data_IF_826934644812
#
_entry.id   IF_826934644812
#
_cell.length_a   1.000
_cell.length_b   1.000
_cell.length_c   1.000
_cell.angle_alpha   90.00
_cell.angle_beta   90.00
_cell.angle_gamma   90.00
#
_symmetry.space_group_name_H-M   'P 1'
#
loop_
_entity.id
_entity.type
_entity.pdbx_description
1 polymer ?
#
# COMPACT_ATOMS: atom_id res chain seq x y z
N UNK A 1 24.13 -5.09 32.24
CA UNK A 1 22.61 -6.01 32.75
C UNK A 1 21.76 -5.95 31.72
N UNK A 2 21.30 -5.39 30.63
CA UNK A 2 20.03 -5.13 30.46
C UNK A 2 20.27 -6.21 28.66
N UNK A 3 21.60 -6.17 28.25
CA UNK A 3 22.25 -7.06 26.71
C UNK A 3 22.26 -8.46 26.90
N UNK A 4 22.27 -9.18 28.27
CA UNK A 4 21.47 -10.64 28.78
C UNK A 4 20.40 -10.97 28.52
N UNK A 5 19.02 -10.12 28.81
CA UNK A 5 18.15 -9.88 28.94
C UNK A 5 17.60 -9.91 26.99
N UNK A 6 17.87 -9.18 26.31
CA UNK A 6 17.54 -9.37 24.95
C UNK A 6 18.28 -10.61 23.94
N UNK A 7 19.33 -11.06 25.00
CA UNK A 7 19.67 -12.50 24.30
C UNK A 7 18.68 -13.44 24.54
N UNK A 8 17.86 -13.49 25.15
CA UNK A 8 16.75 -14.57 25.78
C UNK A 8 15.39 -14.48 24.92
N UNK A 9 15.39 -13.52 24.31
CA UNK A 9 14.29 -12.96 23.06
C UNK A 9 13.71 -13.95 22.13
N UNK A 10 12.87 -15.36 22.60
CA UNK A 10 12.89 -15.88 21.39
C UNK A 10 12.27 -15.28 19.73
N UNK A 11 13.52 -14.96 19.34
CA UNK A 11 13.16 -14.50 17.84
C UNK A 11 12.11 -14.88 16.72
N UNK A 12 11.18 -15.90 17.25
CA UNK A 12 10.11 -16.12 16.32
C UNK A 12 8.80 -15.05 16.73
N UNK A 13 8.86 -15.24 18.53
CA UNK A 13 7.70 -13.94 18.72
C UNK A 13 8.24 -13.13 18.59
N UNK A 14 9.21 -12.35 18.44
CA UNK A 14 10.13 -10.77 18.20
C UNK A 14 9.48 -10.68 16.36
N UNK A 15 9.68 -11.89 15.49
CA UNK A 15 8.85 -11.67 14.37
C UNK A 15 7.52 -11.84 14.06
N UNK A 16 7.06 -12.42 15.37
CA UNK A 16 5.11 -12.05 15.10
C UNK A 16 4.92 -10.87 15.73
N UNK A 17 5.72 -10.63 16.33
CA UNK A 17 5.30 -9.19 17.38
C UNK A 17 5.48 -8.04 15.79
N UNK A 18 6.43 -8.50 15.57
CA UNK A 18 7.02 -7.08 14.05
C UNK A 18 6.22 -7.06 13.08
N UNK A 19 5.63 -8.26 12.46
CA UNK A 19 4.30 -8.83 11.96
C UNK A 19 2.72 -7.82 11.94
N UNK A 20 2.92 -8.08 13.24
CA UNK A 20 1.15 -7.52 14.07
C UNK A 20 1.64 -5.45 14.31
N UNK A 21 2.79 -5.23 14.61
CA UNK A 21 2.83 -4.10 14.45
C UNK A 21 3.09 -3.20 13.04
N UNK A 22 4.38 -3.65 12.02
CA UNK A 22 3.77 -3.49 10.83
C UNK A 22 2.52 -3.29 9.73
N UNK A 23 1.66 -4.73 10.41
CA UNK A 23 -0.24 -4.37 10.00
C UNK A 23 -0.85 -2.93 10.22
N UNK A 24 -0.92 -3.03 11.42
CA UNK A 24 -1.31 -2.29 12.70
C UNK A 24 -0.63 -0.93 11.84
N UNK A 25 0.58 -0.11 11.71
CA UNK A 25 0.71 0.72 11.34
C UNK A 25 0.62 1.20 10.23
N UNK A 26 0.68 0.18 9.08
CA UNK A 26 0.09 0.31 7.51
C UNK A 26 -1.50 0.17 7.98
N UNK A 27 -2.22 -0.12 8.72
CA UNK A 27 -3.62 0.12 8.14
C UNK A 27 -4.36 1.21 8.74
N UNK A 28 -3.57 1.45 9.98
CA UNK A 28 -4.02 3.17 10.43
C UNK A 28 -3.49 4.46 9.42
N UNK A 29 -2.73 4.08 8.65
CA UNK A 29 -1.83 5.24 8.04
C UNK A 29 -3.17 4.74 6.76
N UNK A 30 -3.52 4.00 6.30
CA UNK A 30 -5.11 3.64 5.15
C UNK A 30 -6.16 4.25 5.70
N UNK A 31 -6.17 4.34 6.78
CA UNK A 31 -7.25 4.84 7.47
C UNK A 31 -7.77 5.56 7.65
N UNK A 32 -6.57 6.66 7.68
CA UNK A 32 -6.46 8.21 7.33
C UNK A 32 -6.46 8.34 5.59
N UNK A 33 -6.07 7.78 5.16
CA UNK A 33 -6.21 7.93 3.58
C UNK A 33 -7.67 8.01 3.33
N UNK A 34 -8.35 6.45 3.65
CA UNK A 34 -9.30 6.25 3.62
C UNK A 34 -10.77 7.63 3.69
N UNK A 35 -10.29 7.82 4.53
CA UNK A 35 -11.40 8.96 5.21
C UNK A 35 -10.80 10.61 4.43
N UNK A 36 -9.90 10.85 4.08
CA UNK A 36 -9.43 12.28 3.59
C UNK A 36 -10.16 11.79 1.57
N UNK A 37 -9.86 10.22 1.27
CA UNK A 37 -11.15 9.87 -0.12
C UNK A 37 -12.41 9.75 0.15
N UNK A 38 -12.99 9.18 1.33
CA UNK A 38 -14.20 8.95 1.68
C UNK A 38 -15.11 10.57 1.70
N UNK A 39 -14.18 11.38 2.26
CA UNK A 39 -14.63 12.74 2.56
C UNK A 39 -14.29 13.83 1.44
N UNK A 40 -13.89 12.87 0.48
CA UNK A 40 -13.54 13.74 -1.58
C UNK A 40 -15.08 12.95 -1.97
N UNK A 41 -15.46 11.79 -1.99
CA UNK A 41 -16.20 10.93 -2.29
C UNK A 41 -17.38 11.46 -2.06
N UNK A 42 -17.75 11.63 -0.92
CA UNK A 42 -19.06 11.94 -0.07
C UNK A 42 -19.42 13.55 -0.70
N UNK A 43 -18.58 14.67 -0.77
CA UNK A 43 -18.64 15.72 -1.50
C UNK A 43 -18.92 15.43 -2.52
N UNK A 44 -18.49 14.68 -3.78
CA UNK A 44 -18.11 14.87 -5.40
C UNK A 44 -20.19 14.99 -5.85
N UNK A 45 -20.54 13.86 -5.52
CA UNK A 45 -22.11 14.60 -5.81
C UNK A 45 -22.79 15.42 -5.82
N UNK A 46 -22.56 16.28 -4.88
CA UNK A 46 -22.82 18.10 -4.71
C UNK A 46 -21.81 18.77 -5.30
N UNK A 47 -20.59 18.51 -5.34
CA UNK A 47 -19.97 19.50 -6.12
C UNK A 47 -19.06 19.54 -7.57
N UNK A 48 -19.06 18.03 -8.15
CA UNK A 48 -18.31 17.49 -9.11
C UNK A 48 -19.18 16.62 -10.12
N UNK A 49 -20.89 16.67 -9.96
CA UNK A 49 -22.02 16.06 -10.68
C UNK A 49 -21.33 15.77 -12.19
N UNK A 50 -20.71 16.10 -13.05
CA UNK A 50 -20.20 15.53 -14.30
C UNK A 50 -19.08 14.97 -14.49
N UNK A 51 -17.88 15.21 -13.83
CA UNK A 51 -17.19 14.53 -13.73
C UNK A 51 -17.46 13.29 -12.62
N UNK A 52 -17.84 13.27 -11.48
CA UNK A 52 -18.60 11.95 -11.00
C UNK A 52 -19.44 11.02 -11.93
N UNK A 53 -20.14 11.50 -13.10
CA UNK A 53 -20.61 10.85 -14.03
C UNK A 53 -19.63 9.98 -15.30
N UNK A 54 -18.80 11.14 -15.45
CA UNK A 54 -17.38 10.87 -16.58
C UNK A 54 -16.83 9.42 -15.98
N UNK A 55 -16.46 9.23 -14.52
CA UNK A 55 -15.86 8.75 -13.77
C UNK A 55 -16.55 7.11 -13.60
N UNK A 56 -17.99 6.82 -13.38
CA UNK A 56 -18.70 6.03 -13.35
C UNK A 56 -19.11 5.27 -14.58
N UNK A 57 -18.71 5.65 -15.47
CA UNK A 57 -18.72 5.07 -16.92
C UNK A 57 -17.43 4.26 -17.14
N UNK A 58 -16.47 4.48 -16.12
CA UNK A 58 -15.00 3.75 -16.39
C UNK A 58 -14.32 3.65 -14.62
N UNK A 59 -15.21 3.83 -13.89
CA UNK A 59 -14.88 3.36 -12.06
C UNK A 59 -14.92 2.88 -11.20
N UNK A 60 -16.11 1.42 -12.09
CA UNK A 60 -16.30 0.10 -10.93
C UNK A 60 -15.22 -0.56 -11.00
N UNK A 61 -14.27 -0.81 -11.81
CA UNK A 61 -13.39 -1.44 -11.26
C UNK A 61 -12.02 -0.96 -9.87
N UNK A 62 -11.97 0.28 -9.66
CA UNK A 62 -10.92 0.50 -9.08
C UNK A 62 -11.31 0.41 -7.63
N UNK A 63 -12.14 0.76 -6.75
CA UNK A 63 -12.25 1.23 -5.81
C UNK A 63 -11.99 0.43 -4.68
N UNK A 64 -12.46 -1.14 -5.19
CA UNK A 64 -12.33 -1.83 -3.63
C UNK A 64 -11.59 -2.96 -3.99
N UNK A 65 -11.34 -3.29 -4.53
CA UNK A 65 -10.20 -4.60 -4.63
C UNK A 65 -8.98 -4.45 -5.02
N UNK A 66 -8.30 -3.21 -4.89
CA UNK A 66 -7.00 -3.20 -4.61
C UNK A 66 -6.61 -2.71 -3.61
N UNK A 67 -7.63 -2.51 -2.74
CA UNK A 67 -7.71 -1.89 -1.20
C UNK A 67 -7.72 -3.47 -0.12
N UNK A 68 -8.52 -4.43 -0.21
CA UNK A 68 -8.87 -5.58 0.23
C UNK A 68 -7.78 -6.33 -0.19
N UNK A 69 -7.04 -6.55 -0.86
CA UNK A 69 -6.30 -7.72 -1.67
C UNK A 69 -4.87 -7.39 -0.69
N UNK A 70 -4.16 -6.30 -0.42
CA UNK A 70 -3.16 -6.36 0.26
C UNK A 70 -3.14 -6.63 1.76
N UNK A 71 -4.64 -5.98 2.15
CA UNK A 71 -5.15 -6.45 3.54
C UNK A 71 -5.09 -7.89 3.92
N UNK A 72 -5.84 -8.56 2.71
CA UNK A 72 -6.21 -9.70 2.98
C UNK A 72 -4.64 -11.11 3.08
N UNK A 73 -3.52 -10.42 1.96
CA UNK A 73 -2.46 -11.54 1.78
C UNK A 73 -1.68 -11.16 2.91
N UNK A 74 -1.62 -9.84 4.09
CA UNK A 74 -0.68 -9.55 5.37
C UNK A 74 -1.63 -10.40 6.23
N UNK A 75 -3.04 -10.74 6.16
CA UNK A 75 -3.48 -10.72 7.37
C UNK A 75 -3.51 -12.51 7.17
N UNK A 76 -3.80 -13.03 6.53
CA UNK A 76 -3.52 -14.51 5.70
C UNK A 76 -2.22 -14.85 6.46
N UNK A 77 -0.90 -14.17 6.12
CA UNK A 77 0.56 -14.29 6.36
C UNK A 77 0.61 -14.17 7.76
N UNK A 78 -0.15 -13.13 8.70
CA UNK A 78 -0.11 -13.18 9.74
C UNK A 78 -0.72 -14.46 10.74
N UNK A 79 -1.58 -15.13 9.95
CA UNK A 79 -2.77 -16.33 10.59
C UNK A 79 -1.70 -17.40 10.05
N UNK A 80 -0.85 -17.54 9.28
CA UNK A 80 -0.14 -18.78 8.73
C UNK A 80 0.64 -18.97 9.96
N UNK A 81 1.72 -17.51 10.05
CA UNK A 81 2.83 -17.24 11.26
C UNK A 81 2.12 -17.77 12.61
N UNK A 82 1.06 -17.32 12.72
CA UNK A 82 0.18 -17.79 14.05
C UNK A 82 -0.10 -19.20 13.93
N UNK A 83 -0.28 -19.85 13.37
CA UNK A 83 -0.74 -21.41 13.11
C UNK A 83 0.71 -22.26 13.57
N UNK A 84 1.73 -21.87 12.52
CA UNK A 84 2.79 -22.36 12.36
C UNK A 84 3.58 -22.20 14.21
N UNK A 85 3.39 -21.39 14.30
CA UNK A 85 4.13 -21.08 15.86
C UNK A 85 3.49 -21.37 17.09
N UNK A 86 2.33 -21.08 17.07
CA UNK A 86 1.45 -21.64 18.30
C UNK A 86 0.58 -22.74 18.01
N UNK A 87 0.48 -23.24 16.91
CA UNK A 87 -0.72 -24.56 16.69
C UNK A 87 0.41 -26.16 16.78
N UNK A 88 1.20 -25.51 15.22
CA UNK A 88 2.50 -26.54 15.12
C UNK A 88 3.47 -27.00 16.05
N UNK A 89 4.46 -25.94 15.80
CA UNK A 89 5.75 -25.87 16.89
C UNK A 89 5.64 -24.68 18.30
N UNK A 90 4.68 -25.22 19.24
CA UNK A 90 4.82 -24.54 20.33
C UNK A 90 5.77 -24.47 20.84
N UNK A 91 6.81 -25.65 20.78
CA UNK A 91 8.16 -24.92 21.96
C UNK A 91 9.44 -25.11 20.70
N UNK A 92 9.21 -24.01 19.34
CA UNK A 92 9.89 -23.66 18.91
C UNK A 92 10.23 -22.46 19.56
N UNK A 93 12.05 -22.66 20.22
CA UNK A 93 12.49 -21.49 20.57
C UNK A 93 13.90 -21.20 19.96
N UNK A 94 14.24 -19.68 19.38
CA UNK A 94 15.33 -19.49 18.83
C UNK A 94 15.74 -18.18 19.80
N UNK A 95 16.81 -19.11 20.53
CA UNK A 95 17.59 -17.60 21.72
C UNK A 95 18.35 -17.11 20.46
N UNK A 96 18.73 -15.67 20.96
CA UNK A 96 19.88 -15.23 20.39
C UNK A 96 21.32 -15.84 20.42
N UNK A 97 21.41 -16.29 21.83
CA UNK A 97 22.59 -17.69 22.01
C UNK A 97 23.07 -18.25 20.99
N UNK A 98 21.46 -18.81 20.80
CA UNK A 98 22.17 -20.25 20.06
C UNK A 98 22.24 -19.80 18.68
N UNK A 99 21.84 -18.43 18.40
CA UNK A 99 22.61 -17.98 16.51
C UNK A 99 23.61 -17.38 16.68
N UNK A 100 24.09 -16.67 18.15
CA UNK A 100 25.43 -16.65 18.20
C UNK A 100 26.61 -17.49 18.26
N UNK A 101 25.99 -18.48 18.61
CA UNK A 101 26.95 -19.97 18.57
C UNK A 101 27.33 -20.30 16.85
N UNK A 102 26.40 -20.21 16.26
CA UNK A 102 26.05 -19.91 14.22
C UNK A 102 26.34 -18.87 13.70
N UNK A 103 27.61 -18.37 13.88
CA UNK A 103 27.95 -17.21 13.74
C UNK A 103 27.64 -16.36 11.86
N UNK A 104 27.46 -17.73 11.23
CA UNK A 104 27.26 -17.95 9.55
C UNK A 104 25.90 -17.67 9.56
N UNK A 105 24.95 -18.23 10.57
CA UNK A 105 23.71 -17.54 10.27
C UNK A 105 23.07 -16.05 10.34
N UNK A 106 24.00 -15.69 11.49
CA UNK A 106 23.37 -14.22 11.48
C UNK A 106 23.72 -13.11 10.57
N UNK A 107 24.50 -13.59 8.74
CA UNK A 107 25.01 -12.24 8.16
C UNK A 107 23.63 -12.07 7.22
N UNK A 108 23.38 -13.94 6.88
CA UNK A 108 22.53 -13.88 6.79
C UNK A 108 20.37 -13.45 6.89
N UNK A 109 20.67 -14.06 8.13
CA UNK A 109 19.29 -13.26 8.59
C UNK A 109 19.39 -11.71 9.03
N UNK A 110 20.73 -11.28 9.23
CA UNK A 110 20.34 -9.93 9.28
C UNK A 110 20.30 -9.13 8.05
N UNK A 111 20.71 -9.61 6.69
CA UNK A 111 20.42 -8.85 5.62
C UNK A 111 18.98 -8.87 5.21
N UNK A 112 18.31 -10.16 5.40
CA UNK A 112 16.88 -10.13 5.54
C UNK A 112 16.06 -8.98 6.65
N UNK A 113 16.34 -9.26 7.72
CA UNK A 113 15.65 -8.40 8.31
C UNK A 113 16.31 -6.95 8.47
N UNK A 114 17.23 -6.47 7.82
CA UNK A 114 17.39 -5.11 6.78
C UNK A 114 16.99 -4.79 6.14
N UNK A 115 16.34 -6.03 5.44
CA UNK A 115 15.07 -5.49 3.69
C UNK A 115 14.72 -5.20 3.93
N UNK A 116 14.11 -6.29 4.95
CA UNK A 116 12.23 -5.90 5.76
C UNK A 116 12.00 -5.25 5.97
N UNK A 117 12.89 -4.56 7.06
CA UNK A 117 12.83 -3.06 7.59
C UNK A 117 12.74 -2.13 6.50
N UNK A 118 13.77 -2.20 5.64
CA UNK A 118 13.95 -1.13 4.95
C UNK A 118 13.00 -0.86 3.57
N UNK A 119 12.25 -1.67 3.07
CA UNK A 119 10.63 -1.86 2.16
C UNK A 119 9.62 -1.68 3.01
N UNK A 120 9.98 -1.96 4.21
CA UNK A 120 8.71 -1.73 5.54
C UNK A 120 8.35 -0.36 5.63
N UNK A 121 9.49 0.40 6.11
CA UNK A 121 10.27 1.64 6.27
C UNK A 121 9.88 2.84 5.07
N UNK A 122 10.45 2.28 3.81
CA UNK A 122 9.83 3.06 2.64
C UNK A 122 8.98 3.26 2.35
N UNK A 123 7.77 1.84 2.37
CA UNK A 123 6.50 1.85 1.89
C UNK A 123 5.43 2.92 3.14
N UNK A 124 5.98 2.84 3.92
CA UNK A 124 5.47 3.89 4.72
C UNK A 124 5.79 5.79 4.68
N UNK A 125 6.70 5.90 4.33
CA UNK A 125 7.80 6.54 4.11
C UNK A 125 6.71 7.38 2.89
N UNK A 126 7.00 6.92 1.73
CA UNK A 126 6.36 7.19 0.34
C UNK A 126 5.10 7.61 -0.19
N UNK A 127 4.31 6.37 0.24
CA UNK A 127 3.04 6.21 -0.45
C UNK A 127 2.02 7.15 0.17
N UNK A 128 2.48 8.01 1.27
CA UNK A 128 1.52 8.63 1.96
C UNK A 128 0.96 9.88 2.48
N UNK A 129 1.15 10.30 1.02
CA UNK A 129 1.21 12.41 0.72
C UNK A 129 0.07 12.25 -0.24
N UNK A 130 -1.57 12.57 -0.61
CA UNK A 130 -2.20 12.82 -1.47
C UNK A 130 -2.59 14.22 -0.94
N UNK A 131 -1.76 15.58 -2.05
CA UNK A 131 -2.25 16.61 -1.29
C UNK A 131 -4.05 16.47 -1.47
N UNK A 132 -5.28 16.97 -0.69
CA UNK A 132 -6.27 17.01 -0.50
C UNK A 132 -6.95 18.10 -1.59
N UNK A 133 -5.82 19.47 -1.29
CA UNK A 133 -5.81 20.69 -1.57
C UNK A 133 -5.90 20.41 -3.17
N UNK A 134 -4.87 19.89 -3.58
CA UNK A 134 -4.33 20.14 -4.88
C UNK A 134 -5.21 18.94 -5.68
N UNK A 135 -6.03 17.79 -5.44
CA UNK A 135 -6.80 17.53 -5.49
C UNK A 135 -8.09 18.21 -5.90
N UNK A 136 -8.62 18.66 -5.44
CA UNK A 136 -9.79 19.19 -5.22
C UNK A 136 -9.81 20.39 -6.60
N UNK A 137 -8.55 21.19 -6.83
CA UNK A 137 -8.39 22.11 -7.37
C UNK A 137 -8.83 21.25 -8.77
N UNK A 138 -7.96 20.41 -9.13
CA UNK A 138 -8.01 19.85 -10.65
C UNK A 138 -9.52 19.36 -10.87
N UNK A 139 -9.84 18.55 -9.44
CA UNK A 139 -11.32 18.64 -10.17
C UNK A 139 -12.20 19.52 -10.02
N UNK A 140 -12.52 20.91 -9.63
CA UNK A 140 -12.90 21.95 -9.89
C UNK A 140 -12.37 22.69 -11.28
N UNK A 141 -11.38 22.78 -11.72
CA UNK A 141 -11.47 22.81 -13.19
C UNK A 141 -11.91 22.04 -13.68
N UNK A 142 -11.50 20.85 -13.90
CA UNK A 142 -12.44 19.51 -14.49
C UNK A 142 -13.77 19.58 -14.79
N UNK A 143 -14.77 20.01 -13.58
CA UNK A 143 -16.00 20.18 -13.78
C UNK A 143 -16.45 21.96 -14.28
N UNK A 144 -15.35 22.59 -13.91
CA UNK A 144 -15.78 24.00 -14.79
C UNK A 144 -15.28 23.74 -16.45
N UNK A 145 -14.42 22.94 -16.66
CA UNK A 145 -14.53 23.13 -18.17
C UNK A 145 -16.09 22.38 -19.00
N UNK A 146 -16.22 21.34 -18.09
CA UNK A 146 -17.38 20.43 -18.32
C UNK A 146 -18.95 20.88 -18.11
N UNK A 147 -18.77 22.17 -17.42
CA UNK A 147 -19.80 23.22 -16.93
C UNK A 147 -19.75 24.42 -17.81
N UNK A 148 -18.64 24.84 -18.79
CA UNK A 148 -18.56 26.02 -19.11
C UNK A 148 -19.53 26.07 -20.31
N UNK A 149 -20.52 27.16 -20.78
CA UNK A 149 -20.82 27.03 -21.70
C UNK A 149 -19.75 27.80 -22.91
N UNK A 150 -18.55 28.18 -22.34
CA UNK A 150 -17.49 28.87 -23.36
C UNK A 150 -16.55 28.05 -24.20
N UNK A 151 -17.01 26.52 -23.97
CA UNK A 151 -16.15 25.54 -24.73
C UNK A 151 -16.95 25.31 -26.37
N UNK A 152 -18.19 24.97 -26.47
CA UNK A 152 -18.56 25.15 -27.94
C UNK A 152 -17.85 26.66 -28.21
N UNK A 153 -18.17 27.97 -28.29
CA UNK A 153 -17.42 29.14 -28.17
C UNK A 153 -16.03 28.92 -28.38
N UNK A 154 -15.42 28.39 -27.79
CA UNK A 154 -13.82 28.52 -28.19
C UNK A 154 -13.57 27.06 -29.59
N UNK A 155 -14.57 26.28 -29.63
CA UNK A 155 -14.80 25.90 -30.66
C UNK A 155 -14.96 26.45 -31.75
N UNK A 156 -16.08 27.30 -31.99
CA UNK A 156 -16.79 28.02 -32.90
C UNK A 156 -15.44 29.08 -33.60
N UNK A 157 -14.83 29.97 -32.51
CA UNK A 157 -13.76 30.98 -32.49
C UNK A 157 -12.47 30.30 -33.13
N UNK A 158 -12.20 28.96 -32.89
CA UNK A 158 -11.14 28.38 -33.27
C UNK A 158 -11.46 27.57 -34.53
N UNK A 159 -11.98 27.53 -35.12
CA UNK A 159 -12.81 26.83 -36.22
C UNK A 159 -12.45 25.28 -36.56
N UNK A 160 -12.96 25.13 -34.84
CA UNK A 160 -13.07 23.58 -35.17
C UNK A 160 -11.45 22.79 -34.19
N UNK A 161 -10.83 23.58 -34.79
CA UNK A 161 -9.19 23.14 -34.15
C UNK A 161 -9.32 22.66 -32.91
N UNK A 162 -9.67 23.36 -31.87
CA UNK A 162 -9.44 22.56 -31.00
C UNK A 162 -11.01 22.45 -30.20
N UNK A 163 -11.38 21.24 -29.89
CA UNK A 163 -12.72 21.10 -29.47
C UNK A 163 -12.32 20.56 -27.60
N UNK A 164 -12.22 21.39 -26.63
CA UNK A 164 -12.31 21.03 -25.49
C UNK A 164 -13.15 20.09 -25.02
N UNK A 165 -13.99 19.90 -25.40
CA UNK A 165 -14.60 18.69 -24.40
C UNK A 165 -14.37 17.38 -24.94
N UNK A 166 -13.19 17.48 -25.68
CA UNK A 166 -12.66 16.20 -26.35
C UNK A 166 -11.38 16.11 -25.80
N UNK A 167 -10.75 17.53 -25.61
CA UNK A 167 -9.35 17.49 -24.58
C UNK A 167 -9.88 17.24 -23.43
N UNK A 168 -10.69 17.92 -22.59
CA UNK A 168 -11.03 16.89 -21.51
C UNK A 168 -11.48 15.67 -21.26
N UNK A 169 -11.99 14.78 -21.94
CA UNK A 169 -12.29 13.59 -21.82
C UNK A 169 -10.66 13.46 -22.11
N UNK A 170 -9.97 13.48 -23.10
CA UNK A 170 -8.75 12.61 -22.98
C UNK A 170 -7.73 13.11 -22.11
N UNK A 171 -7.57 14.49 -20.96
CA UNK A 171 -7.02 14.51 -20.32
C UNK A 171 -7.34 13.80 -18.65
N UNK A 172 -8.84 13.25 -18.61
CA UNK A 172 -9.53 12.22 -17.85
C UNK A 172 -9.38 11.09 -18.13
N UNK A 173 -8.89 10.39 -19.37
CA UNK A 173 -8.73 9.45 -19.76
C UNK A 173 -7.06 9.14 -19.40
N UNK A 174 -5.86 9.43 -19.33
CA UNK A 174 -4.66 10.12 -19.11
C UNK A 174 -4.58 9.44 -17.60
N UNK A 175 -5.86 10.51 -16.70
CA UNK A 175 -5.70 10.42 -15.59
C UNK A 175 -5.80 9.36 -15.58
N UNK A 176 -6.83 8.47 -15.59
CA UNK A 176 -7.51 7.17 -15.60
C UNK A 176 -5.90 6.29 -16.00
N UNK A 177 -5.43 6.37 -16.92
CA UNK A 177 -4.38 5.57 -17.32
C UNK A 177 -3.35 5.50 -16.74
N UNK A 178 -2.87 6.58 -15.91
CA UNK A 178 -2.20 7.08 -15.07
C UNK A 178 -2.09 6.82 -13.68
N UNK A 179 -3.79 6.96 -12.97
CA UNK A 179 -4.24 5.90 -12.40
C UNK A 179 -3.84 4.43 -11.82
N UNK A 180 -3.86 3.40 -13.24
CA UNK A 180 -4.19 2.40 -13.38
C UNK A 180 -2.25 1.93 -13.48
N UNK A 181 -1.37 2.58 -13.92
CA UNK A 181 0.36 2.87 -13.32
C UNK A 181 0.47 2.35 -12.41
N UNK A 182 0.18 3.74 -11.55
CA UNK A 182 -0.15 3.55 -10.11
C UNK A 182 -0.31 2.97 -8.90
N UNK A 183 -1.44 2.30 -9.35
CA UNK A 183 -2.24 0.95 -8.69
C UNK A 183 -0.98 -0.02 -9.06
N UNK A 184 -0.77 -0.39 -10.19
CA UNK A 184 0.34 -1.50 -10.65
C UNK A 184 1.25 -0.99 -9.99
N UNK A 185 1.69 0.25 -10.18
CA UNK A 185 3.29 0.19 -9.01
C UNK A 185 3.08 -0.38 -7.51
N UNK A 186 1.69 0.27 -7.06
CA UNK A 186 1.32 -0.01 -6.29
C UNK A 186 1.22 -1.47 -5.50
N UNK A 187 0.88 -2.23 -6.30
CA UNK A 187 0.71 -3.40 -6.10
C UNK A 187 2.21 -4.31 -6.34
N UNK A 188 2.97 -3.98 -7.20
CA UNK A 188 4.37 -4.57 -7.14
C UNK A 188 5.01 -4.31 -5.75
N UNK A 189 4.80 -3.25 -5.29
CA UNK A 189 5.33 -2.70 -3.96
C UNK A 189 4.70 -3.64 -2.56
N UNK A 190 3.40 -3.99 -2.79
CA UNK A 190 2.46 -4.21 -1.90
C UNK A 190 2.97 -6.06 -2.05
N UNK A 191 3.55 -6.65 -3.21
CA UNK A 191 3.94 -8.14 -3.06
C UNK A 191 5.20 -8.07 -2.99
N UNK A 192 6.13 -7.25 -3.32
CA UNK A 192 7.63 -6.94 -2.53
C UNK A 192 7.79 -7.26 -1.24
N UNK A 193 7.10 -6.33 -0.52
CA UNK A 193 6.88 -6.10 0.74
C UNK A 193 6.12 -7.27 1.47
N UNK A 194 5.51 -8.39 1.15
CA UNK A 194 4.97 -9.19 1.80
C UNK A 194 5.90 -10.72 1.08
N UNK A 195 6.38 -10.48 0.04
CA UNK A 195 7.97 -11.40 -0.53
C UNK A 195 8.82 -11.53 0.37
N UNK A 196 9.13 -10.19 0.72
CA UNK A 196 10.75 -10.40 1.67
C UNK A 196 9.57 -10.50 3.19
N UNK A 197 8.74 -10.62 4.03
CA UNK A 197 8.22 -11.24 4.89
C UNK A 197 8.51 -12.40 4.79
N UNK A 198 7.80 -13.59 3.83
CA UNK A 198 7.85 -14.85 3.91
C UNK A 198 9.34 -15.17 3.34
N UNK A 199 10.08 -14.71 2.71
CA UNK A 199 11.00 -15.26 2.73
C UNK A 199 12.01 -14.95 4.36
N UNK A 200 12.11 -13.77 4.71
CA UNK A 200 12.75 -13.92 6.42
C UNK A 200 11.88 -14.86 7.31
N UNK A 201 10.56 -14.90 6.89
CA UNK A 201 10.14 -16.01 8.17
C UNK A 201 10.16 -17.54 7.48
N UNK A 202 10.58 -17.66 6.20
CA UNK A 202 11.27 -18.91 6.02
C UNK A 202 12.37 -19.22 6.26
N UNK A 203 13.25 -17.75 5.95
CA UNK A 203 15.00 -18.20 6.78
C UNK A 203 14.96 -18.74 8.06
N UNK A 204 14.19 -17.66 9.18
CA UNK A 204 13.95 -18.23 10.60
C UNK A 204 13.78 -19.57 10.88
N UNK A 205 12.70 -20.42 10.20
CA UNK A 205 11.99 -21.41 10.33
C UNK A 205 12.82 -22.78 9.79
N UNK A 206 13.90 -22.21 8.90
CA UNK A 206 14.89 -22.84 8.78
C UNK A 206 16.13 -23.10 9.41
N UNK A 207 16.26 -21.76 9.50
CA UNK A 207 17.67 -21.79 11.02
C UNK A 207 17.14 -22.51 12.27
N UNK A 208 15.98 -22.47 12.71
CA UNK A 208 15.21 -23.42 13.96
C UNK A 208 14.83 -24.89 13.24
N UNK A 209 15.11 -25.20 12.05
CA UNK A 209 15.16 -26.52 11.60
C UNK A 209 16.92 -27.54 11.95
N UNK A 210 17.64 -26.04 11.45
CA UNK A 210 19.11 -26.85 11.72
C UNK A 210 19.93 -26.57 12.69
N UNK A 211 19.26 -25.99 13.62
CA UNK A 211 19.62 -25.93 15.22
C UNK A 211 18.86 -26.52 16.16
#
# INVERSE_FOLDING_TARGET
MAMHEYLSLNLINVFTFYLWAAFFLSMCRRLSQYRDFAQLAVNMPNRWPKVLRNMQKHGVLFMTWATIRPAGVALVLICLQMICSKVIWPRAIINGHDLLSEWWVLPILGLCALLMVSVDGYGIFRVGKIDRKETEKYLDEAEHWLSSWKAPLIQTVTFGYINPRVMVDTEVRKAMEQGNTLLQSTFWWMSLQSGVRLLFGICLWTCWAML
#
